data_IF_674423329851
#
_entry.id   IF_674423329851
#
_cell.length_a   1.000
_cell.length_b   1.000
_cell.length_c   1.000
_cell.angle_alpha   90.00
_cell.angle_beta   90.00
_cell.angle_gamma   90.00
#
_symmetry.space_group_name_H-M   'P 1'
#
loop_
_entity.id
_entity.type
_entity.pdbx_description
1 polymer ?
#
# COMPACT_ATOMS: atom_id res chain seq x y z
N UNK A 1 9.95 -11.53 -12.72
CA UNK A 1 10.14 -11.23 -11.14
C UNK A 1 10.78 -11.80 -10.67
N UNK A 2 11.56 -10.73 -8.96
CA UNK A 2 11.94 -11.50 -8.53
C UNK A 2 11.78 -10.85 -7.07
N UNK A 3 11.48 -11.95 -5.90
CA UNK A 3 10.71 -11.38 -4.83
C UNK A 3 11.63 -10.83 -3.90
N UNK A 4 11.79 -10.52 -2.86
CA UNK A 4 11.76 -9.88 -1.73
C UNK A 4 12.08 -11.10 -0.40
N UNK A 5 12.83 -11.78 0.34
CA UNK A 5 12.71 -12.70 1.21
C UNK A 5 13.74 -12.16 2.32
N UNK A 6 13.02 -11.69 3.66
CA UNK A 6 13.73 -12.23 4.79
C UNK A 6 13.44 -13.19 5.81
N UNK A 7 15.21 -13.41 6.29
CA UNK A 7 15.01 -14.43 6.73
C UNK A 7 15.06 -14.23 8.25
N UNK A 8 14.99 -14.39 9.56
CA UNK A 8 14.82 -14.69 10.91
C UNK A 8 15.76 -15.41 11.58
N UNK A 9 16.88 -14.63 12.29
CA UNK A 9 17.82 -15.64 13.03
C UNK A 9 17.54 -15.12 14.73
N UNK A 10 17.86 -16.04 15.79
CA UNK A 10 17.67 -16.12 17.35
C UNK A 10 18.50 -15.30 17.82
N UNK A 11 18.55 -13.90 17.60
CA UNK A 11 19.20 -12.60 18.39
C UNK A 11 18.40 -11.54 18.01
N UNK A 12 17.42 -10.68 18.44
CA UNK A 12 16.76 -9.22 17.74
C UNK A 12 17.97 -8.64 17.17
N UNK A 13 18.56 -8.52 16.29
CA UNK A 13 18.79 -7.82 15.23
C UNK A 13 18.00 -8.12 13.81
N UNK A 14 17.09 -7.11 13.71
CA UNK A 14 16.43 -7.03 12.01
C UNK A 14 17.11 -6.83 11.20
N UNK A 15 18.08 -7.46 10.49
CA UNK A 15 18.66 -6.90 9.16
C UNK A 15 17.83 -6.59 8.11
N UNK A 16 17.64 -5.56 7.50
CA UNK A 16 16.81 -5.68 6.55
C UNK A 16 17.55 -5.53 5.22
N UNK A 17 17.28 -5.92 4.24
CA UNK A 17 18.03 -6.34 2.86
C UNK A 17 16.88 -5.19 2.20
N UNK A 18 17.08 -4.12 1.38
CA UNK A 18 16.50 -3.85 0.50
C UNK A 18 17.44 -4.00 -0.79
N UNK A 19 16.76 -4.17 -2.18
CA UNK A 19 17.37 -4.34 -3.13
C UNK A 19 16.16 -4.11 -4.34
N UNK A 20 16.92 -2.45 -4.48
CA UNK A 20 16.45 -1.29 -4.89
C UNK A 20 16.63 -1.96 -6.89
N UNK A 21 15.92 -1.55 -7.64
CA UNK A 21 15.50 -1.81 -9.05
C UNK A 21 15.54 -0.49 -9.47
N UNK A 22 16.43 0.41 -9.75
CA UNK A 22 16.39 1.64 -10.07
C UNK A 22 17.85 1.73 -10.81
N UNK A 23 17.04 2.55 -11.98
CA UNK A 23 17.73 3.03 -13.19
C UNK A 23 18.03 4.87 -12.57
N UNK A 24 19.27 5.09 -12.24
CA UNK A 24 19.24 6.35 -11.69
C UNK A 24 19.18 6.54 -10.37
N UNK A 25 19.91 7.45 -9.42
CA UNK A 25 19.74 7.72 -7.97
C UNK A 25 18.87 9.00 -7.36
N UNK A 26 17.39 8.82 -7.50
CA UNK A 26 16.58 9.54 -6.89
C UNK A 26 16.43 9.61 -5.55
N UNK A 27 17.26 10.39 -4.30
CA UNK A 27 17.21 10.64 -2.81
C UNK A 27 16.47 9.14 -2.27
N UNK A 28 16.85 8.11 -2.46
CA UNK A 28 16.37 6.80 -2.26
C UNK A 28 16.62 6.67 -1.30
N UNK A 29 17.45 6.79 -0.24
CA UNK A 29 18.30 6.30 0.80
C UNK A 29 16.98 6.82 2.32
N UNK A 30 16.70 8.68 2.18
CA UNK A 30 15.80 9.11 3.14
C UNK A 30 14.80 8.25 3.41
N UNK A 31 13.49 8.71 2.89
CA UNK A 31 11.80 7.82 2.77
C UNK A 31 12.04 6.86 3.56
N UNK A 32 12.82 5.89 2.44
CA UNK A 32 12.63 4.47 2.72
C UNK A 32 13.56 4.00 3.97
N UNK A 33 14.51 4.75 4.18
CA UNK A 33 15.00 4.23 5.55
C UNK A 33 14.23 5.17 6.81
N UNK A 34 13.67 6.60 6.82
CA UNK A 34 12.63 6.60 7.61
C UNK A 34 11.59 5.56 7.71
N UNK A 35 10.86 5.30 6.49
CA UNK A 35 9.77 4.40 6.71
C UNK A 35 10.34 2.70 7.01
N UNK A 36 11.72 2.34 7.13
CA UNK A 36 11.79 0.85 7.23
C UNK A 36 11.77 0.84 8.67
N UNK A 37 12.66 2.31 9.29
CA UNK A 37 12.59 2.89 10.93
C UNK A 37 11.47 3.11 11.62
N UNK A 38 10.53 3.22 11.00
CA UNK A 38 9.13 3.35 11.54
C UNK A 38 8.59 1.71 11.61
N UNK A 39 8.86 1.03 10.53
CA UNK A 39 7.90 -0.82 10.38
C UNK A 39 8.43 -0.96 11.64
N UNK A 40 10.09 -0.92 12.28
CA UNK A 40 10.90 -1.34 13.09
C UNK A 40 10.37 -0.76 14.49
N UNK A 41 9.99 0.48 14.83
CA UNK A 41 9.14 0.50 15.55
C UNK A 41 8.17 -0.11 15.79
N UNK A 42 6.87 -0.33 15.00
CA UNK A 42 6.12 -1.11 14.99
C UNK A 42 5.93 -2.47 15.38
N UNK A 43 7.11 -3.03 15.00
CA UNK A 43 7.76 -4.37 14.89
C UNK A 43 7.68 -4.13 16.59
N UNK A 44 8.59 -3.73 17.44
CA UNK A 44 9.14 -3.61 18.63
C UNK A 44 8.28 -3.08 19.69
N UNK A 45 7.05 -2.43 19.03
CA UNK A 45 5.81 -1.94 20.03
C UNK A 45 6.23 -0.78 20.95
N UNK A 46 7.70 0.02 20.27
CA UNK A 46 8.59 0.60 20.89
C UNK A 46 7.69 2.12 21.04
N UNK A 47 7.62 3.07 22.30
CA UNK A 47 7.68 4.47 22.31
C UNK A 47 6.74 5.01 22.23
N UNK A 48 5.40 4.25 23.00
CA UNK A 48 3.89 5.02 23.10
C UNK A 48 3.19 5.47 21.59
N UNK A 49 2.96 4.07 20.53
CA UNK A 49 2.14 4.47 19.31
C UNK A 49 1.08 5.34 19.65
N UNK A 50 0.43 5.66 18.85
CA UNK A 50 -0.85 6.08 18.44
C UNK A 50 -1.50 5.26 18.05
N UNK A 51 -3.00 5.35 18.20
CA UNK A 51 -3.83 4.59 18.16
C UNK A 51 -3.68 4.01 16.39
N UNK A 52 -3.43 4.92 15.64
CA UNK A 52 -3.11 4.38 14.35
C UNK A 52 -1.92 3.30 14.02
N UNK A 53 -0.94 3.56 14.85
CA UNK A 53 0.51 3.23 14.45
C UNK A 53 0.40 2.00 15.40
N UNK A 54 -0.96 1.70 16.62
CA UNK A 54 -1.08 0.28 17.76
C UNK A 54 -1.75 -0.56 16.77
N UNK A 55 -3.00 -0.02 15.46
CA UNK A 55 -3.60 -0.55 14.56
C UNK A 55 -2.78 -1.10 13.74
N UNK A 56 -2.07 -0.34 12.76
CA UNK A 56 -1.23 -1.13 12.09
C UNK A 56 -0.36 -1.68 12.22
N UNK A 57 0.30 -1.92 13.85
CA UNK A 57 0.91 -2.97 13.86
C UNK A 57 0.92 -4.04 14.43
N UNK A 58 -0.34 -4.12 14.75
CA UNK A 58 -1.63 -4.85 14.42
C UNK A 58 -1.81 -6.09 13.34
N UNK A 59 -1.16 -5.43 12.16
CA UNK A 59 -1.57 -6.10 10.91
C UNK A 59 -0.98 -7.46 10.21
N UNK A 60 0.52 -6.44 11.22
CA UNK A 60 1.69 -8.16 10.28
C UNK A 60 1.85 -8.89 11.43
N UNK A 61 2.41 -10.09 10.69
CA UNK A 61 2.83 -11.35 11.25
C UNK A 61 4.46 -10.57 11.30
N UNK A 62 5.03 -10.23 12.48
CA UNK A 62 6.23 -9.56 12.17
C UNK A 62 7.54 -10.73 12.47
N UNK A 63 7.19 -11.74 12.53
CA UNK A 63 8.10 -12.98 11.99
C UNK A 63 8.35 -13.23 10.71
N UNK A 64 7.23 -13.16 9.83
CA UNK A 64 7.22 -13.44 8.16
C UNK A 64 7.80 -12.62 7.64
N UNK A 65 8.15 -12.65 6.23
CA UNK A 65 8.77 -11.73 5.59
C UNK A 65 7.62 -10.51 5.44
N UNK A 66 8.30 -8.96 5.25
CA UNK A 66 7.41 -8.02 4.80
C UNK A 66 7.96 -7.07 3.41
N UNK A 67 6.86 -7.14 2.35
CA UNK A 67 7.75 -6.39 0.88
C UNK A 67 7.01 -5.13 1.51
N UNK A 68 7.83 -3.65 1.13
CA UNK A 68 8.22 -2.64 0.52
C UNK A 68 8.19 -2.60 -0.24
N UNK A 69 7.12 -1.76 -1.22
CA UNK A 69 7.15 -0.46 -2.68
C UNK A 69 7.19 0.90 -2.10
N UNK A 70 7.43 1.61 -2.98
CA UNK A 70 7.85 3.06 -3.26
C UNK A 70 7.24 3.90 -4.69
N UNK A 71 6.58 4.59 -4.82
CA UNK A 71 5.95 5.16 -6.15
C UNK A 71 6.05 6.72 -5.46
N UNK A 72 7.05 7.21 -6.55
CA UNK A 72 6.89 8.88 -6.60
C UNK A 72 5.28 9.39 -6.88
N UNK A 73 4.92 10.54 -6.34
CA UNK A 73 4.00 11.51 -6.83
C UNK A 73 4.91 12.20 -8.06
N UNK A 74 4.15 12.96 -9.17
CA UNK A 74 3.82 13.65 -10.22
C UNK A 74 3.41 15.34 -10.04
N UNK A 75 4.08 15.82 -10.77
CA UNK A 75 4.25 16.84 -11.03
C UNK A 75 3.73 17.33 -12.29
N UNK A 76 2.83 17.82 -13.30
CA UNK A 76 2.71 18.10 -14.43
C UNK A 76 2.40 19.44 -14.70
N UNK A 77 3.93 19.62 -15.61
CA UNK A 77 4.13 20.97 -15.68
C UNK A 77 3.52 21.89 -16.64
N UNK A 78 3.22 20.98 -17.65
CA UNK A 78 2.58 20.95 -18.98
C UNK A 78 1.34 19.98 -19.69
N UNK A 79 0.52 20.16 -19.96
CA UNK A 79 -0.68 19.19 -20.27
C UNK A 79 -1.84 18.74 -19.92
N UNK A 80 -2.00 19.72 -18.94
CA UNK A 80 -3.38 18.51 -17.91
C UNK A 80 -4.09 18.00 -18.17
N UNK A 81 -5.38 18.58 -18.78
CA UNK A 81 -6.70 18.17 -19.47
C UNK A 81 -6.17 17.24 -20.50
N UNK A 82 -5.18 17.14 -21.24
CA UNK A 82 -4.42 17.38 -22.64
C UNK A 82 -3.77 15.83 -22.71
N UNK A 83 -4.05 14.85 -21.22
CA UNK A 83 -3.40 13.20 -21.36
C UNK A 83 -4.42 12.37 -21.80
N UNK A 84 -5.87 12.90 -21.87
CA UNK A 84 -7.16 12.01 -22.43
C UNK A 84 -7.24 12.04 -23.85
N UNK A 85 -6.42 13.38 -24.39
CA UNK A 85 -6.81 13.94 -25.97
C UNK A 85 -5.91 14.15 -27.03
N UNK A 86 -4.84 12.81 -26.50
CA UNK A 86 -3.36 12.44 -27.54
C UNK A 86 -2.47 13.61 -27.19
N UNK A 87 -2.74 14.51 -26.60
CA UNK A 87 -1.83 15.84 -26.76
C UNK A 87 -0.25 15.48 -25.89
N UNK A 88 0.80 16.23 -26.40
CA UNK A 88 2.03 15.66 -25.61
C UNK A 88 1.84 16.53 -24.08
N UNK A 89 1.92 15.62 -23.50
CA UNK A 89 2.74 16.22 -21.58
C UNK A 89 3.53 16.45 -21.51
N UNK A 90 4.21 17.10 -20.21
CA UNK A 90 5.68 17.53 -19.70
C UNK A 90 5.61 17.34 -18.44
N UNK A 91 5.61 16.21 -17.97
CA UNK A 91 5.73 15.38 -16.26
C UNK A 91 6.97 15.02 -15.74
N UNK A 92 7.24 15.30 -14.69
CA UNK A 92 8.34 14.80 -13.69
C UNK A 92 7.71 14.21 -12.40
N UNK A 93 8.45 13.37 -11.71
CA UNK A 93 8.34 12.61 -11.00
C UNK A 93 8.99 13.89 -9.76
N UNK A 94 7.98 13.99 -8.57
CA UNK A 94 8.63 14.20 -7.56
C UNK A 94 9.43 13.48 -6.48
N UNK A 95 10.06 14.42 -5.22
CA UNK A 95 10.49 13.84 -4.51
C UNK A 95 9.77 13.19 -3.40
N UNK A 96 8.33 13.71 -3.33
CA UNK A 96 7.84 13.07 -2.49
C UNK A 96 7.03 11.62 -3.17
N UNK A 97 6.83 10.70 -1.92
CA UNK A 97 6.68 9.48 -2.45
C UNK A 97 5.55 8.56 -1.67
N UNK A 98 4.79 7.49 -1.98
CA UNK A 98 3.99 6.63 -1.15
C UNK A 98 4.77 5.70 -1.19
N UNK A 99 4.73 5.24 0.28
CA UNK A 99 5.54 3.45 0.66
C UNK A 99 4.42 3.09 1.13
N UNK A 100 4.37 1.97 0.86
CA UNK A 100 3.55 1.00 0.70
C UNK A 100 4.27 -0.36 1.70
N UNK A 101 3.68 -1.33 2.67
CA UNK A 101 4.55 -2.41 3.33
C UNK A 101 3.59 -3.12 3.10
N UNK A 102 3.45 -4.80 2.54
CA UNK A 102 2.75 -5.64 2.41
C UNK A 102 3.19 -7.05 2.58
N UNK A 103 2.02 -7.73 3.06
CA UNK A 103 2.25 -8.83 3.65
C UNK A 103 1.02 -9.86 3.11
N UNK A 104 1.63 -10.75 1.85
CA UNK A 104 0.64 -12.20 2.13
C UNK A 104 0.29 -12.66 3.50
N UNK A 105 -1.33 -13.05 3.63
CA UNK A 105 -1.66 -13.64 5.00
C UNK A 105 -2.45 -14.94 4.59
N UNK A 106 -1.97 -16.00 4.49
CA UNK A 106 -2.75 -17.83 3.09
C UNK A 106 -3.77 -17.52 4.29
N UNK A 107 -3.53 -17.60 5.67
CA UNK A 107 -4.77 -17.97 6.29
C UNK A 107 -5.50 -17.14 6.81
N UNK A 108 -5.63 -16.06 6.58
CA UNK A 108 -6.69 -14.32 6.93
C UNK A 108 -7.57 -14.67 5.32
N UNK A 109 -8.69 -14.59 5.73
CA UNK A 109 -10.01 -14.57 4.55
C UNK A 109 -10.41 -13.26 4.06
N UNK A 110 -9.37 -12.61 4.41
CA UNK A 110 -9.51 -10.77 4.27
C UNK A 110 -8.55 -9.84 4.06
N UNK A 111 -8.66 -8.91 3.46
CA UNK A 111 -7.45 -7.46 2.99
C UNK A 111 -7.75 -6.68 4.01
N UNK A 112 -6.70 -6.14 4.79
CA UNK A 112 -6.68 -5.35 5.71
C UNK A 112 -6.05 -4.09 5.30
N UNK A 113 -6.05 -2.96 4.92
CA UNK A 113 -5.52 -1.77 4.43
C UNK A 113 -5.64 -0.65 5.82
N UNK A 114 -4.17 -0.20 6.30
CA UNK A 114 -4.25 0.92 6.72
C UNK A 114 -3.25 2.05 6.25
N UNK A 115 -3.53 3.12 6.88
CA UNK A 115 -3.21 4.38 6.11
C UNK A 115 -3.27 5.54 7.35
N UNK A 116 -1.54 5.76 7.40
CA UNK A 116 -1.23 7.21 8.39
C UNK A 116 -1.92 8.50 7.89
N UNK A 117 -2.28 9.34 9.40
CA UNK A 117 -3.24 10.79 8.43
C UNK A 117 -4.21 10.54 8.29
N UNK A 118 -4.91 9.49 8.21
CA UNK A 118 -6.04 9.35 8.03
C UNK A 118 -7.42 10.06 8.80
N UNK A 119 -7.29 9.56 10.17
CA UNK A 119 -7.91 10.60 11.43
C UNK A 119 -8.09 11.59 11.50
N UNK A 120 -6.61 12.63 10.96
CA UNK A 120 -6.57 14.29 11.22
C UNK A 120 -7.94 14.80 10.26
N UNK A 121 -8.22 13.86 8.94
CA UNK A 121 -8.78 14.28 7.60
C UNK A 121 -10.20 14.06 7.90
N UNK A 122 -10.33 12.87 9.31
CA UNK A 122 -12.23 12.09 9.32
C UNK A 122 -12.00 11.10 8.64
N UNK A 123 -11.01 10.28 8.27
CA UNK A 123 -10.93 9.15 7.43
C UNK A 123 -10.80 7.81 7.93
N UNK A 124 -11.24 6.36 7.71
CA UNK A 124 -11.15 5.35 8.65
C UNK A 124 -9.37 5.40 8.52
N UNK A 125 -9.03 5.00 9.55
CA UNK A 125 -7.41 4.18 9.45
C UNK A 125 -7.09 3.25 9.06
N UNK A 126 -8.18 2.04 9.16
CA UNK A 126 -7.98 0.91 8.91
C UNK A 126 -9.32 0.09 8.37
N UNK A 127 -8.82 -0.37 7.41
CA UNK A 127 -10.32 -0.75 6.42
C UNK A 127 -10.07 -2.38 6.07
N UNK A 128 -11.17 -3.16 6.35
CA UNK A 128 -11.22 -4.72 6.44
C UNK A 128 -11.79 -4.96 4.82
N UNK A 129 -11.88 -5.72 4.22
CA UNK A 129 -12.89 -6.16 2.93
C UNK A 129 -12.51 -7.25 3.06
N UNK A 130 -13.48 -8.41 3.52
CA UNK A 130 -13.59 -9.90 3.11
C UNK A 130 -13.21 -10.02 1.65
N UNK A 131 -12.43 -11.63 1.54
CA UNK A 131 -11.97 -12.16 0.12
C UNK A 131 -13.64 -11.93 -0.50
N UNK A 132 -14.63 -12.69 0.14
CA UNK A 132 -15.63 -12.95 -0.41
C UNK A 132 -16.64 -11.56 -1.12
N UNK A 133 -15.83 -10.83 -0.56
CA UNK A 133 -16.26 -9.28 -1.43
C UNK A 133 -15.93 -9.02 -2.36
N UNK A 134 -14.21 -9.32 -2.69
CA UNK A 134 -13.94 -9.00 -4.08
C UNK A 134 -13.92 -10.34 -4.82
N UNK A 135 -13.69 -11.27 -4.83
CA UNK A 135 -14.16 -12.37 -5.70
C UNK A 135 -15.06 -13.70 -4.77
N UNK A 136 -16.21 -13.92 -5.46
CA UNK A 136 -17.42 -14.67 -4.94
C UNK A 136 -16.60 -16.40 -5.75
N UNK A 137 -17.77 -17.34 -5.86
CA UNK A 137 -17.76 -18.45 -6.45
C UNK A 137 -17.58 -18.71 -8.28
N UNK A 138 -18.43 -17.71 -8.69
CA UNK A 138 -18.15 -17.47 -9.72
C UNK A 138 -16.39 -16.88 -10.64
N UNK A 139 -16.03 -16.07 -9.50
CA UNK A 139 -14.82 -15.10 -10.04
C UNK A 139 -14.84 -13.97 -9.27
N UNK A 140 -13.84 -13.16 -9.70
CA UNK A 140 -13.78 -11.75 -9.04
C UNK A 140 -15.27 -11.18 -8.98
N UNK A 141 -15.32 -10.06 -8.45
CA UNK A 141 -16.29 -9.35 -8.59
C UNK A 141 -16.41 -8.27 -9.29
N UNK A 142 -16.94 -7.87 -10.23
CA UNK A 142 -17.29 -6.78 -11.43
C UNK A 142 -16.24 -5.33 -11.28
N UNK A 143 -15.56 -5.22 -11.88
CA UNK A 143 -14.86 -3.97 -10.91
C UNK A 143 -15.58 -2.56 -10.98
N UNK A 144 -16.49 -2.53 -11.72
CA UNK A 144 -17.16 -1.40 -11.94
C UNK A 144 -18.77 -1.60 -10.19
N UNK A 145 -19.20 -2.73 -9.84
CA UNK A 145 -19.34 -3.08 -8.71
C UNK A 145 -18.52 -3.19 -7.38
N UNK A 146 -17.14 -3.49 -7.86
CA UNK A 146 -16.43 -3.37 -6.47
C UNK A 146 -16.21 -1.45 -6.40
N UNK A 147 -15.65 -0.95 -7.19
CA UNK A 147 -16.24 0.37 -6.87
C UNK A 147 -17.18 0.86 -6.22
N UNK A 148 -17.93 0.91 -6.92
CA UNK A 148 -19.44 1.09 -5.66
C UNK A 148 -19.53 0.65 -4.50
N UNK A 149 -18.90 -0.22 -3.76
CA UNK A 149 -18.81 -1.01 -2.85
C UNK A 149 -17.64 -0.45 -1.88
N UNK A 150 -16.18 -0.04 -2.60
CA UNK A 150 -15.31 -0.03 -1.95
C UNK A 150 -15.20 1.80 -1.73
N UNK A 151 -16.58 2.54 -2.43
CA UNK A 151 -16.47 3.82 -3.07
C UNK A 151 -17.43 4.78 -1.60
N UNK A 152 -18.74 3.13 -1.59
CA UNK A 152 -19.87 4.02 -0.80
C UNK A 152 -19.98 4.68 0.39
N UNK A 153 -18.23 4.16 1.82
CA UNK A 153 -18.14 5.24 2.88
C UNK A 153 -17.28 6.18 2.17
N UNK A 154 -17.86 7.07 2.58
CA UNK A 154 -16.64 7.94 2.02
C UNK A 154 -15.67 8.44 3.12
N UNK A 155 -15.43 7.69 4.15
CA UNK A 155 -14.67 7.54 4.88
C UNK A 155 -13.17 6.66 5.20
N UNK A 156 -14.05 5.77 4.25
CA UNK A 156 -12.97 4.75 3.79
C UNK A 156 -12.62 4.45 2.44
N UNK A 157 -13.27 5.31 1.32
CA UNK A 157 -13.15 5.16 0.07
C UNK A 157 -11.80 5.54 -0.52
N UNK A 158 -10.74 6.19 0.29
CA UNK A 158 -9.47 5.87 0.12
C UNK A 158 -8.95 4.40 -0.49
N UNK A 159 -9.34 3.43 0.44
CA UNK A 159 -8.90 2.64 0.57
C UNK A 159 -9.52 1.47 -1.03
N UNK A 160 -10.38 2.05 -1.81
CA UNK A 160 -10.66 1.89 -3.29
C UNK A 160 -9.29 2.04 -3.93
N UNK A 161 -7.94 2.86 -3.99
CA UNK A 161 -6.76 3.33 -4.50
C UNK A 161 -5.87 1.88 -4.13
N UNK A 162 -6.15 1.32 -3.05
CA UNK A 162 -5.44 0.46 -2.85
C UNK A 162 -6.02 -1.40 -3.20
N UNK A 163 -7.18 -1.35 -2.26
CA UNK A 163 -7.81 -2.79 -2.89
C UNK A 163 -8.79 -3.11 -3.74
N UNK A 164 -9.22 -1.94 -4.74
CA UNK A 164 -9.44 -1.73 -6.06
C UNK A 164 -8.14 -2.24 -7.29
N UNK A 165 -6.89 -2.22 -6.97
CA UNK A 165 -5.77 -2.71 -7.92
C UNK A 165 -5.93 -4.11 -7.37
N UNK A 166 -5.89 -4.78 -6.21
CA UNK A 166 -6.19 -6.37 -5.95
C UNK A 166 -7.51 -6.58 -7.18
N UNK A 167 -8.03 -5.79 -6.88
CA UNK A 167 -9.35 -6.45 -8.22
C UNK A 167 -8.85 -6.60 -9.28
N UNK A 168 -8.47 -5.59 -9.89
CA UNK A 168 -8.27 -5.50 -11.22
C UNK A 168 -6.99 -7.00 -11.54
N UNK A 169 -5.90 -6.85 -10.27
CA UNK A 169 -4.82 -8.42 -10.64
C UNK A 169 -6.19 -9.47 -10.64
N UNK A 170 -6.95 -9.45 -9.92
CA UNK A 170 -7.57 -10.83 -9.94
C UNK A 170 -8.34 -11.19 -11.07
N UNK A 171 -8.82 -10.03 -11.77
CA UNK A 171 -9.54 -9.92 -13.26
C UNK A 171 -8.62 -10.37 -14.48
N UNK A 172 -7.09 -9.71 -13.85
CA UNK A 172 -6.12 -9.96 -15.25
C UNK A 172 -5.25 -11.54 -14.85
N UNK A 173 -5.44 -12.68 -13.82
CA UNK A 173 -5.41 -13.70 -13.46
C UNK A 173 -3.73 -13.25 -12.80
N UNK A 174 -3.08 -12.44 -12.41
CA UNK A 174 -1.91 -11.85 -11.97
C UNK A 174 -2.04 -12.73 -10.93
N UNK A 175 -3.15 -12.68 -9.49
CA UNK A 175 -3.28 -13.41 -8.98
C UNK A 175 -4.52 -13.64 -8.15
N UNK A 176 -4.39 -14.77 -7.41
CA UNK A 176 -5.17 -15.34 -7.51
C UNK A 176 -6.37 -15.43 -5.82
N UNK A 177 -7.54 -15.13 -5.37
CA UNK A 177 -8.16 -15.09 -4.40
C UNK A 177 -7.79 -16.27 -3.36
N UNK A 178 -7.74 -17.54 -4.20
CA UNK A 178 -6.93 -18.73 -3.37
C UNK A 178 -5.45 -18.22 -2.80
N UNK A 179 -4.60 -17.83 -2.70
CA UNK A 179 -3.93 -17.12 -2.23
C UNK A 179 -3.92 -16.64 -0.95
N UNK A 180 -4.78 -16.72 -0.56
CA UNK A 180 -5.41 -16.37 1.19
C UNK A 180 -5.56 -14.12 1.17
N UNK A 181 -5.56 -13.50 2.16
CA UNK A 181 -5.57 -12.84 2.58
C UNK A 181 -4.17 -11.93 2.14
N UNK A 182 -4.20 -10.42 2.62
CA UNK A 182 -3.46 -9.66 2.42
C UNK A 182 -3.54 -8.10 3.77
N UNK A 183 -2.46 -7.98 4.10
CA UNK A 183 -2.12 -6.95 4.82
C UNK A 183 -1.46 -5.94 4.08
N UNK A 184 -2.05 -4.34 4.47
CA UNK A 184 -1.03 -3.84 3.42
C UNK A 184 -1.33 -1.93 4.70
N UNK A 185 -0.15 -1.09 4.74
CA UNK A 185 0.16 -0.57 5.17
C UNK A 185 0.46 0.77 4.03
N UNK A 186 -0.28 2.00 3.89
CA UNK A 186 0.29 3.08 2.86
C UNK A 186 0.56 4.08 3.89
N UNK A 187 1.79 4.78 3.35
CA UNK A 187 2.29 6.02 3.91
C UNK A 187 2.66 7.13 3.59
N UNK A 188 2.31 8.11 2.99
CA UNK A 188 2.28 8.98 1.78
C UNK A 188 2.98 10.31 2.56
N UNK A 189 3.66 10.54 2.09
CA UNK A 189 4.41 12.19 1.99
C UNK A 189 3.99 12.90 1.24
N UNK A 190 3.18 12.55 -0.10
CA UNK A 190 2.79 13.19 -1.14
C UNK A 190 1.29 14.24 -0.86
N UNK A 191 1.49 15.34 -0.98
CA UNK A 191 0.58 16.34 -0.57
C UNK A 191 -0.60 15.75 -1.71
N UNK A 192 -2.10 16.21 -0.93
CA UNK A 192 -3.66 15.96 -1.81
C UNK A 192 -3.47 16.69 -2.66
N UNK A 193 -4.08 16.33 -3.60
CA UNK A 193 -4.02 16.83 -5.13
C UNK A 193 -2.53 16.84 -5.85
N UNK A 194 -1.52 16.48 -5.12
CA UNK A 194 -0.70 16.44 -6.34
C UNK A 194 -0.05 15.07 -6.87
N UNK A 195 -1.31 14.20 -7.46
CA UNK A 195 -1.40 13.53 -8.21
C UNK A 195 -1.14 11.73 -7.37
N UNK A 196 -1.63 11.84 -6.45
CA UNK A 196 -2.30 11.07 -5.39
C UNK A 196 -3.48 10.79 -6.29
N UNK A 197 -3.68 9.34 -6.96
CA UNK A 197 -4.54 8.54 -7.22
C UNK A 197 -4.79 6.86 -7.14
#
# INVERSE_FOLDING_TARGET
GRCVRAHSSPRFSMSWTATTRSGAPHKLDGDVASFAALLGRLAARDGGLSDEEAAAAELFDWTAPLHVARSPGRLDVMGGIADYSGSRVLQMPIGEACLVAAQRQPASAGVRAASFGSAAGGRTSVVHVALSELAGPAGPVPLAELRTRLTSDGRAAWAAYVIGCLGVLYHDGAVSPADGGLAILVASGVPEAAGVS
#
